data_IF_264272513497
#
_entry.id   IF_264272513497
#
_cell.length_a   1.000
_cell.length_b   1.000
_cell.length_c   1.000
_cell.angle_alpha   90.00
_cell.angle_beta   90.00
_cell.angle_gamma   90.00
#
_symmetry.space_group_name_H-M   'P 1'
#
loop_
_entity.id
_entity.type
_entity.pdbx_description
1 polymer ?
#
# COMPACT_ATOMS: atom_id res chain seq x y z
N UNK A 1 -42.42 -66.01 -9.78
CA UNK A 1 -41.45 -65.52 -9.58
C UNK A 1 -41.24 -63.79 -10.29
N UNK A 2 -41.37 -62.77 -9.08
CA UNK A 2 -41.47 -61.63 -9.32
C UNK A 2 -39.76 -61.02 -9.34
N UNK A 3 -39.28 -60.12 -9.93
CA UNK A 3 -38.57 -59.48 -10.43
C UNK A 3 -38.05 -58.18 -9.49
N UNK A 4 -37.10 -57.87 -8.57
CA UNK A 4 -37.56 -56.53 -7.95
C UNK A 4 -36.49 -55.84 -8.72
N UNK A 5 -37.18 -53.95 -8.76
CA UNK A 5 -35.57 -53.65 -9.33
C UNK A 5 -34.72 -52.87 -8.43
N UNK A 6 -33.73 -52.57 -9.08
CA UNK A 6 -32.49 -52.02 -8.59
C UNK A 6 -32.52 -50.76 -8.62
N UNK A 7 -32.24 -50.25 -7.60
CA UNK A 7 -32.28 -48.83 -7.68
C UNK A 7 -30.93 -48.47 -7.43
N UNK A 8 -30.43 -48.00 -8.37
CA UNK A 8 -29.10 -47.01 -9.14
C UNK A 8 -29.45 -45.73 -7.54
N UNK A 9 -28.91 -45.73 -7.07
CA UNK A 9 -28.45 -44.76 -6.45
C UNK A 9 -27.10 -43.76 -7.15
N UNK A 10 -27.80 -42.87 -7.89
CA UNK A 10 -26.92 -41.94 -8.54
C UNK A 10 -26.50 -41.32 -7.39
N UNK A 11 -24.52 -40.88 -6.89
CA UNK A 11 -24.09 -39.83 -6.61
C UNK A 11 -24.02 -38.80 -7.19
N UNK A 12 -24.92 -38.44 -7.20
CA UNK A 12 -24.56 -36.58 -7.61
C UNK A 12 -22.96 -36.16 -6.89
N UNK A 13 -22.38 -36.05 -7.77
CA UNK A 13 -20.97 -35.05 -7.64
C UNK A 13 -21.18 -33.86 -7.84
N UNK A 14 -21.61 -33.05 -6.73
CA UNK A 14 -21.58 -31.66 -6.62
C UNK A 14 -20.26 -31.37 -7.28
N UNK A 15 -20.23 -30.83 -8.67
CA UNK A 15 -19.02 -30.08 -9.05
C UNK A 15 -18.20 -28.78 -8.01
N UNK A 16 -17.97 -28.73 -7.17
CA UNK A 16 -17.30 -27.73 -6.88
C UNK A 16 -16.65 -26.76 -7.17
N UNK A 17 -17.30 -25.68 -7.68
CA UNK A 17 -16.94 -24.33 -8.24
C UNK A 17 -15.87 -24.15 -7.27
N UNK A 18 -14.79 -23.96 -7.44
CA UNK A 18 -13.73 -23.56 -7.05
C UNK A 18 -13.94 -21.80 -6.77
N UNK A 19 -14.25 -21.06 -7.64
CA UNK A 19 -14.36 -19.92 -8.01
C UNK A 19 -15.65 -19.06 -7.13
N UNK A 20 -16.55 -19.92 -6.98
CA UNK A 20 -17.69 -19.59 -5.97
C UNK A 20 -17.25 -19.92 -4.28
N UNK A 21 -16.84 -20.70 -4.12
CA UNK A 21 -15.84 -20.54 -2.51
C UNK A 21 -15.34 -19.52 -2.28
N UNK A 22 -13.97 -18.97 -3.24
CA UNK A 22 -13.76 -17.49 -3.10
C UNK A 22 -14.51 -16.22 -2.84
N UNK A 23 -15.44 -16.63 -3.69
CA UNK A 23 -16.34 -15.23 -3.75
C UNK A 23 -17.33 -15.13 -2.35
N UNK A 24 -17.72 -16.47 -1.72
CA UNK A 24 -18.27 -16.84 -0.70
C UNK A 24 -17.57 -15.95 0.76
N UNK A 25 -16.05 -16.71 0.31
CA UNK A 25 -14.87 -16.25 1.41
C UNK A 25 -14.88 -14.94 1.55
N UNK A 26 -14.98 -13.84 0.35
CA UNK A 26 -14.61 -12.89 0.11
C UNK A 26 -15.29 -11.74 0.97
N UNK A 27 -16.99 -12.42 0.80
CA UNK A 27 -18.26 -12.10 0.78
C UNK A 27 -18.05 -11.77 2.35
N UNK A 28 -17.82 -12.94 2.79
CA UNK A 28 -18.01 -13.12 4.02
C UNK A 28 -16.83 -12.40 5.17
N UNK A 29 -15.37 -12.13 4.55
CA UNK A 29 -14.52 -11.33 4.95
C UNK A 29 -14.75 -9.48 5.19
N UNK A 30 -15.67 -9.57 3.97
CA UNK A 30 -16.34 -7.98 3.74
C UNK A 30 -17.29 -8.13 4.85
N UNK A 31 -18.14 -8.98 5.34
CA UNK A 31 -19.50 -8.71 6.17
C UNK A 31 -19.04 -8.86 7.55
N UNK A 32 -17.71 -9.30 7.99
CA UNK A 32 -17.03 -9.36 9.01
C UNK A 32 -16.26 -8.26 9.32
N UNK A 33 -15.51 -7.38 8.50
CA UNK A 33 -14.77 -5.76 8.41
C UNK A 33 -15.98 -5.10 8.40
N UNK A 34 -17.09 -5.08 7.83
CA UNK A 34 -17.90 -4.08 8.08
C UNK A 34 -18.62 -4.05 9.33
N UNK A 35 -18.71 -5.70 10.19
CA UNK A 35 -19.73 -5.91 11.41
C UNK A 35 -18.38 -5.01 12.36
N UNK A 36 -17.35 -5.27 12.12
CA UNK A 36 -15.96 -4.96 13.16
C UNK A 36 -15.49 -3.39 12.98
N UNK A 37 -15.70 -3.05 11.97
CA UNK A 37 -15.12 -1.44 11.68
C UNK A 37 -16.06 -0.66 11.36
N UNK A 38 -17.50 -0.82 10.99
CA UNK A 38 -18.32 -0.20 9.75
C UNK A 38 -17.98 -0.17 8.68
N UNK A 39 -16.88 -0.66 8.35
CA UNK A 39 -16.69 -0.43 7.00
C UNK A 39 -17.01 -1.24 5.56
N UNK A 40 -17.43 -0.47 4.61
CA UNK A 40 -18.25 -0.87 3.73
C UNK A 40 -17.29 -1.67 2.39
N UNK A 41 -17.06 -2.47 1.22
CA UNK A 41 -16.53 -2.66 0.51
C UNK A 41 -16.31 -1.38 -0.47
N UNK A 42 -16.81 -0.16 -0.23
CA UNK A 42 -16.96 0.81 -1.27
C UNK A 42 -15.93 1.88 -0.18
N UNK A 43 -16.09 1.90 1.21
CA UNK A 43 -15.14 2.81 1.75
C UNK A 43 -14.10 2.50 1.96
N UNK A 44 -13.56 0.98 1.68
CA UNK A 44 -12.10 0.09 1.76
C UNK A 44 -11.90 0.35 0.45
N UNK A 45 -12.52 0.74 -0.83
CA UNK A 45 -11.82 0.80 -2.39
C UNK A 45 -11.26 2.45 -2.15
N UNK A 46 -11.86 3.05 -1.11
CA UNK A 46 -11.71 4.48 -1.29
C UNK A 46 -10.43 4.54 -0.12
N UNK A 47 -9.97 3.88 0.30
CA UNK A 47 -8.80 3.94 1.49
C UNK A 47 -7.31 4.40 0.66
N UNK A 48 -6.53 5.61 0.81
CA UNK A 48 -5.38 5.55 0.18
C UNK A 48 -4.37 4.15 0.86
N UNK A 49 -3.82 3.80 -0.46
CA UNK A 49 -3.01 2.88 -0.48
C UNK A 49 -1.75 3.06 -0.02
N UNK A 50 -0.52 1.83 0.79
CA UNK A 50 0.68 2.99 1.10
C UNK A 50 1.72 1.86 0.31
N UNK A 51 2.48 2.98 -0.27
CA UNK A 51 3.57 2.39 -0.82
C UNK A 51 4.53 1.97 -0.44
N UNK A 52 5.55 0.43 -1.35
CA UNK A 52 6.49 0.35 -0.63
C UNK A 52 7.47 0.93 -0.03
N UNK A 53 8.31 1.12 0.96
CA UNK A 53 9.36 2.44 1.37
C UNK A 53 9.98 1.45 2.17
N UNK A 54 11.45 1.90 2.24
CA UNK A 54 12.74 2.18 3.20
C UNK A 54 12.86 3.23 3.98
N UNK A 55 13.18 3.15 5.25
CA UNK A 55 13.49 3.96 5.87
C UNK A 55 15.29 2.99 6.34
N UNK A 56 16.18 4.38 6.03
CA UNK A 56 17.50 4.31 6.39
C UNK A 56 17.79 5.32 7.29
N UNK A 57 18.78 5.18 8.09
CA UNK A 57 19.36 6.16 9.01
C UNK A 57 21.01 6.02 8.28
N UNK A 58 21.23 7.36 8.11
CA UNK A 58 23.09 7.68 8.17
C UNK A 58 24.04 8.34 9.41
N UNK A 59 24.76 9.14 9.54
CA UNK A 59 25.57 9.80 10.82
C UNK A 59 24.61 10.83 10.81
N UNK A 60 24.58 11.88 9.48
CA UNK A 60 23.97 13.50 9.13
C UNK A 60 22.34 13.39 8.86
N UNK A 61 21.75 11.93 8.59
CA UNK A 61 20.13 12.14 7.91
C UNK A 61 19.63 10.85 8.05
N UNK A 62 18.22 11.00 8.03
CA UNK A 62 17.15 9.93 7.69
C UNK A 62 16.72 10.05 6.24
N UNK A 63 16.79 9.39 5.80
CA UNK A 63 16.63 8.43 4.23
C UNK A 63 15.36 7.54 3.99
N UNK A 64 14.70 8.52 3.72
CA UNK A 64 12.68 7.72 3.10
C UNK A 64 13.14 7.31 1.93
N UNK A 65 13.19 6.04 0.81
CA UNK A 65 13.20 5.43 -0.14
C UNK A 65 11.25 5.06 -0.29
N UNK A 66 10.80 5.20 -1.24
CA UNK A 66 9.31 4.94 -1.54
C UNK A 66 9.27 4.64 -2.89
N UNK A 67 8.56 3.58 -3.05
CA UNK A 67 8.10 3.01 -4.82
C UNK A 67 7.01 3.45 -5.27
N UNK A 68 7.12 4.86 -6.17
CA UNK A 68 6.26 5.40 -7.01
C UNK A 68 5.73 5.00 -8.47
N UNK A 69 6.09 3.95 -9.15
CA UNK A 69 6.18 3.83 -10.14
C UNK A 69 5.05 4.50 -10.82
N UNK A 70 5.29 5.13 -12.28
CA UNK A 70 4.51 5.80 -13.16
C UNK A 70 3.77 7.25 -12.19
N UNK A 71 4.64 7.74 -11.44
CA UNK A 71 3.77 8.69 -10.52
C UNK A 71 4.53 10.05 -11.27
N UNK A 72 4.06 11.11 -11.13
CA UNK A 72 5.10 12.03 -11.81
C UNK A 72 5.44 13.08 -10.46
N UNK A 73 6.08 14.00 -10.66
CA UNK A 73 6.66 14.92 -9.31
C UNK A 73 5.58 15.75 -8.44
N UNK A 74 4.72 15.87 -9.67
CA UNK A 74 3.56 17.09 -9.61
C UNK A 74 2.23 16.35 -9.08
N UNK A 75 2.20 14.90 -8.83
CA UNK A 75 1.55 14.37 -8.79
C UNK A 75 1.65 13.41 -6.87
N UNK A 76 2.85 14.60 -6.19
CA UNK A 76 3.45 14.00 -4.77
C UNK A 76 3.72 15.31 -4.13
N UNK A 77 3.18 15.32 -3.00
CA UNK A 77 2.90 16.27 -1.47
C UNK A 77 3.54 15.74 -0.36
N UNK A 78 4.72 16.34 -0.11
CA UNK A 78 5.10 15.59 1.10
C UNK A 78 5.37 16.89 2.20
N UNK A 79 5.05 16.00 2.94
CA UNK A 79 4.75 17.09 4.41
C UNK A 79 5.66 16.59 5.58
N UNK A 80 6.25 17.56 6.50
CA UNK A 80 7.14 16.95 7.57
C UNK A 80 6.57 18.03 8.81
N UNK A 81 6.10 17.31 9.72
CA UNK A 81 5.52 18.02 11.02
C UNK A 81 5.99 17.59 12.02
N UNK A 82 6.81 18.31 12.93
CA UNK A 82 7.72 17.37 14.13
C UNK A 82 8.86 16.57 13.67
N UNK A 83 8.68 15.46 13.72
CA UNK A 83 9.18 13.99 13.00
C UNK A 83 8.57 12.95 12.05
N UNK A 84 6.73 13.41 12.30
CA UNK A 84 6.09 13.04 11.11
C UNK A 84 6.13 12.90 9.58
N UNK A 85 6.63 12.24 8.70
CA UNK A 85 7.13 12.18 7.76
C UNK A 85 5.75 11.76 6.89
N UNK A 86 4.73 12.67 5.76
CA UNK A 86 3.97 12.25 5.24
C UNK A 86 4.13 12.52 3.43
N UNK A 87 4.00 11.62 3.03
CA UNK A 87 4.44 11.12 1.70
C UNK A 87 2.78 10.87 1.01
N UNK A 88 2.25 12.00 0.39
CA UNK A 88 1.15 11.33 0.21
C UNK A 88 0.51 11.66 -1.67
N UNK A 89 -0.09 11.80 -2.37
CA UNK A 89 -0.73 11.66 -3.68
C UNK A 89 -1.85 10.65 -4.62
N UNK A 90 -1.55 10.95 -5.91
CA UNK A 90 -2.87 10.33 -6.46
C UNK A 90 -2.25 9.90 -7.70
N UNK A 91 -2.80 8.67 -8.64
CA UNK A 91 -2.17 8.25 -9.64
C UNK A 91 -3.86 8.10 -10.27
N UNK A 92 -4.31 8.92 -11.20
CA UNK A 92 -4.93 8.66 -11.94
C UNK A 92 -5.28 7.38 -12.77
N UNK A 93 -6.38 7.41 -12.70
CA UNK A 93 -6.91 5.73 -13.13
C UNK A 93 -6.80 6.24 -15.25
N UNK A 94 -6.07 5.35 -15.70
CA UNK A 94 -5.72 5.36 -16.95
C UNK A 94 -6.87 5.74 -17.85
N UNK A 95 -7.06 6.62 -18.58
CA UNK A 95 -8.54 6.72 -19.53
C UNK A 95 -8.47 5.45 -20.26
N UNK A 96 -9.28 4.81 -20.58
CA UNK A 96 -9.55 3.50 -21.09
C UNK A 96 -10.13 4.60 -22.55
N UNK A 97 -8.99 4.69 -23.39
CA UNK A 97 -9.37 5.18 -24.86
C UNK A 97 -9.61 4.71 -25.91
N UNK A 98 -10.76 5.11 -26.27
CA UNK A 98 -11.83 4.56 -27.26
C UNK A 98 -12.17 3.47 -27.40
N UNK A 99 -12.89 3.06 -26.66
CA UNK A 99 -13.40 1.31 -26.86
C UNK A 99 -12.73 0.01 -27.18
N UNK A 100 -11.56 0.21 -27.79
CA UNK A 100 -10.69 -0.58 -29.06
C UNK A 100 -9.69 -1.51 -27.93
N UNK A 101 -9.68 -0.82 -26.74
CA UNK A 101 -8.69 -1.54 -25.77
C UNK A 101 -9.23 -2.45 -24.97
N UNK A 102 -9.32 -4.13 -24.94
CA UNK A 102 -10.13 -4.87 -23.99
C UNK A 102 -8.71 -4.89 -22.66
N UNK A 103 -8.78 -4.43 -21.54
CA UNK A 103 -8.30 -4.90 -20.78
C UNK A 103 -8.59 -5.92 -20.08
N UNK A 104 -7.77 -7.17 -19.83
CA UNK A 104 -7.64 -8.43 -19.66
C UNK A 104 -7.45 -8.71 -18.26
N UNK A 105 -6.29 -8.22 -17.55
CA UNK A 105 -5.58 -7.79 -16.05
C UNK A 105 -5.31 -6.26 -16.20
N UNK A 106 -5.69 -5.83 -14.88
CA UNK A 106 -5.47 -4.52 -14.01
C UNK A 106 -4.62 -4.75 -12.67
N UNK A 107 -3.53 -4.65 -12.63
CA UNK A 107 -2.77 -5.01 -11.47
C UNK A 107 -1.93 -3.79 -11.20
N UNK A 108 -1.92 -2.82 -11.36
CA UNK A 108 -1.34 -1.28 -11.54
C UNK A 108 -2.10 -0.50 -10.05
N UNK A 109 -1.80 -0.39 -9.16
CA UNK A 109 -2.66 0.59 -8.33
C UNK A 109 -2.46 1.84 -8.86
N UNK A 110 -3.69 2.98 -8.96
CA UNK A 110 -4.55 3.72 -8.86
C UNK A 110 -4.98 4.31 -7.78
N UNK A 111 -5.28 5.78 -7.78
CA UNK A 111 -6.26 6.10 -7.02
C UNK A 111 -4.94 6.67 -5.95
N UNK A 112 -5.35 7.33 -4.78
CA UNK A 112 -4.69 7.46 -3.54
C UNK A 112 -4.26 6.78 -3.13
N UNK A 113 -2.56 7.50 -2.32
CA UNK A 113 -1.54 6.86 -1.98
C UNK A 113 -1.20 7.52 -0.51
N UNK A 114 -0.97 7.15 0.91
CA UNK A 114 -0.69 7.75 1.50
C UNK A 114 0.66 6.90 2.68
N UNK A 115 1.56 7.14 2.25
CA UNK A 115 2.88 6.71 3.83
C UNK A 115 2.92 7.76 4.53
N UNK A 116 3.12 6.97 6.11
CA UNK A 116 3.11 8.09 7.43
C UNK A 116 4.24 7.54 7.67
N UNK A 117 5.44 7.72 8.46
CA UNK A 117 6.35 7.22 8.81
C UNK A 117 7.43 8.27 9.78
N UNK A 118 7.56 7.92 11.04
CA UNK A 118 8.15 8.30 12.16
C UNK A 118 9.36 8.00 12.13
N UNK A 119 10.11 9.76 12.30
CA UNK A 119 11.41 9.47 12.43
C UNK A 119 12.15 9.57 13.87
N UNK A 120 13.43 8.60 14.03
CA UNK A 120 13.68 8.25 15.46
C UNK A 120 14.38 9.33 16.19
N UNK A 121 14.52 10.35 15.64
CA UNK A 121 14.83 11.55 16.33
C UNK A 121 15.02 13.08 15.71
N UNK A 122 15.40 14.15 16.06
CA UNK A 122 14.89 15.65 15.93
C UNK A 122 16.05 15.67 14.68
N UNK A 123 15.01 16.75 13.58
CA UNK A 123 15.91 16.66 12.32
C UNK A 123 15.52 18.59 12.03
N UNK A 124 16.32 18.68 11.23
CA UNK A 124 16.08 19.89 10.63
C UNK A 124 15.12 19.79 8.99
N UNK A 125 13.52 20.43 9.17
CA UNK A 125 13.13 19.78 8.18
C UNK A 125 12.71 21.41 7.27
N UNK A 126 14.09 22.84 7.71
CA UNK A 126 14.39 23.64 6.64
C UNK A 126 15.70 23.00 5.41
N UNK A 127 16.37 21.84 5.84
CA UNK A 127 17.24 21.19 5.01
C UNK A 127 16.84 19.72 4.28
N UNK A 128 15.43 20.06 4.58
CA UNK A 128 14.69 18.12 3.54
C UNK A 128 15.04 18.20 2.28
N UNK A 129 15.46 17.53 1.92
CA UNK A 129 15.32 17.32 0.19
C UNK A 129 14.59 16.04 -0.21
N UNK A 130 14.17 16.14 -1.61
CA UNK A 130 13.46 14.98 -2.23
C UNK A 130 13.60 14.83 -3.63
N UNK A 131 13.48 13.73 -3.98
CA UNK A 131 14.23 13.35 -5.57
C UNK A 131 13.32 12.23 -5.83
N UNK A 132 12.50 12.45 -7.23
CA UNK A 132 11.93 10.91 -7.91
C UNK A 132 12.73 10.92 -9.12
N UNK A 133 13.15 9.83 -8.91
CA UNK A 133 13.87 8.89 -10.17
C UNK A 133 13.48 7.59 -10.58
N UNK A 134 13.32 7.27 -11.64
CA UNK A 134 13.27 6.09 -11.84
C UNK A 134 11.98 5.24 -10.88
N UNK A 135 10.63 6.17 -10.90
CA UNK A 135 9.95 5.77 -10.08
C UNK A 135 9.98 5.35 -8.74
N UNK A 136 10.97 6.18 -8.07
CA UNK A 136 11.38 5.33 -6.99
C UNK A 136 11.72 7.45 -6.23
N UNK A 137 10.88 7.35 -5.00
CA UNK A 137 11.01 8.91 -4.15
C UNK A 137 11.78 8.83 -3.39
N UNK A 138 13.02 9.33 -3.15
CA UNK A 138 14.13 9.77 -1.89
C UNK A 138 13.82 11.02 -1.72
N UNK A 139 13.50 10.91 -0.16
CA UNK A 139 13.64 12.24 0.90
C UNK A 139 14.49 11.25 1.68
N UNK A 140 15.65 12.79 1.58
CA UNK A 140 16.32 13.15 2.73
C UNK A 140 15.96 14.18 3.75
N UNK A 141 16.20 13.35 5.02
CA UNK A 141 15.71 14.13 6.24
C UNK A 141 16.99 14.72 7.10
N UNK A 142 17.70 15.54 6.82
CA UNK A 142 19.04 16.12 7.87
C UNK A 142 18.67 16.11 9.12
N UNK A 143 19.58 15.20 9.97
CA UNK A 143 19.32 15.31 12.07
C UNK A 143 19.62 17.00 12.11
N UNK A 144 18.90 16.87 13.25
CA UNK A 144 19.23 18.58 13.81
C UNK A 144 20.51 18.35 14.42
N UNK A 145 21.44 19.44 14.56
CA UNK A 145 22.71 19.27 15.53
C UNK A 145 22.90 18.55 16.92
N UNK A 146 21.76 19.17 17.66
CA UNK A 146 21.57 18.07 18.89
C UNK A 146 21.75 16.31 18.75
N UNK A 147 21.02 16.07 17.56
CA UNK A 147 20.86 14.72 17.20
C UNK A 147 21.84 13.96 16.52
N UNK A 148 23.00 14.43 16.15
CA UNK A 148 24.13 14.01 15.41
C UNK A 148 25.09 13.24 16.35
N UNK A 149 25.78 12.40 15.98
CA UNK A 149 26.33 11.57 17.22
C UNK A 149 27.38 12.54 17.57
N UNK A 150 27.73 12.29 19.02
CA UNK A 150 29.49 13.30 19.32
C UNK A 150 30.24 12.14 19.54
N UNK A 151 31.64 12.35 19.49
CA UNK A 151 32.71 12.05 19.86
C UNK A 151 32.75 12.47 21.25
N UNK A 152 32.75 11.48 22.42
CA UNK A 152 33.61 12.21 23.88
C UNK A 152 34.62 11.57 23.78
N UNK A 153 35.56 12.41 24.39
CA UNK A 153 36.30 12.00 24.97
C UNK A 153 36.84 11.59 26.32
N UNK A 154 37.47 10.34 26.74
CA UNK A 154 37.47 9.71 28.07
C UNK A 154 38.97 10.64 28.83
N UNK A 155 38.97 11.31 29.59
CA UNK A 155 40.10 12.16 30.12
C UNK A 155 40.09 11.32 31.33
N UNK A 156 41.26 10.74 31.72
CA UNK A 156 41.85 9.47 33.03
C UNK A 156 43.06 10.52 33.63
#
# INVERSE_FOLDING_TARGET
MAALPVRRGGRNLTVVNPSREFEDIYDRMGQLMNFAFGLTPAALADMPWVPLADLSETDDAYVVKAELPGVNKDQVNIQLQDRELVISGEIPEPEDGNGHHRRHRSSRRTGQFELRTYLPGDVNADAVTAQLSDGVLTVTVPKAEAAKPRKIEVTG
#
